data_IF_907033876404
#
_entry.id   IF_907033876404
#
_cell.length_a   1.000
_cell.length_b   1.000
_cell.length_c   1.000
_cell.angle_alpha   90.00
_cell.angle_beta   90.00
_cell.angle_gamma   90.00
#
_symmetry.space_group_name_H-M   'P 1'
#
loop_
_entity.id
_entity.type
_entity.pdbx_description
1 polymer ?
#
# COMPACT_ATOMS: atom_id res chain seq x y z
N UNK A 1 21.38 -7.33 17.70
CA UNK A 1 21.23 -6.36 18.55
C UNK A 1 19.52 -6.50 18.82
N UNK A 2 19.24 -6.46 20.11
CA UNK A 2 17.90 -6.25 20.21
C UNK A 2 16.99 -5.44 20.42
N UNK A 3 16.19 -4.94 19.43
CA UNK A 3 15.32 -3.32 20.04
C UNK A 3 14.74 -3.37 21.02
N UNK A 4 15.43 -2.57 21.90
CA UNK A 4 14.80 -2.38 23.54
C UNK A 4 13.51 -2.11 22.48
N UNK A 5 12.65 -2.77 23.44
CA UNK A 5 10.98 -2.08 23.52
C UNK A 5 10.76 -0.75 24.64
N UNK A 6 11.05 -0.08 24.08
CA UNK A 6 11.00 1.28 24.30
C UNK A 6 9.64 1.55 25.25
N UNK A 7 9.41 1.59 26.38
CA UNK A 7 7.92 2.17 27.30
C UNK A 7 7.90 3.68 26.47
N UNK A 8 7.42 3.88 25.41
CA UNK A 8 7.40 5.22 24.53
C UNK A 8 5.75 5.28 24.54
N UNK A 9 5.29 6.01 25.44
CA UNK A 9 4.08 6.42 25.18
C UNK A 9 3.66 6.83 23.70
N UNK A 10 3.50 6.57 22.86
CA UNK A 10 2.88 7.44 21.54
C UNK A 10 1.91 8.21 22.16
N UNK A 11 2.58 9.55 21.03
CA UNK A 11 1.57 10.31 20.77
C UNK A 11 0.12 9.79 20.06
N UNK A 12 -1.00 10.61 20.64
CA UNK A 12 -2.20 10.38 19.55
C UNK A 12 -2.23 10.53 18.40
N UNK A 13 -3.03 9.77 17.59
CA UNK A 13 -3.20 10.20 15.79
C UNK A 13 -4.24 11.15 15.96
N UNK A 14 -4.96 11.61 16.82
CA UNK A 14 -5.60 12.50 16.69
C UNK A 14 -5.67 13.93 16.68
N UNK A 15 -6.36 14.99 15.77
CA UNK A 15 -6.30 16.56 15.89
C UNK A 15 -7.12 17.30 16.26
N UNK A 16 -6.66 18.05 17.17
CA UNK A 16 -6.84 19.19 18.23
C UNK A 16 -8.26 20.14 17.11
N UNK A 17 -9.21 21.00 18.14
CA UNK A 17 -10.26 21.27 17.14
C UNK A 17 -9.76 22.52 17.02
N UNK A 18 -8.36 23.06 17.03
CA UNK A 18 -7.70 23.71 15.84
C UNK A 18 -6.72 23.24 15.35
N UNK A 19 -7.08 21.94 14.64
CA UNK A 19 -6.34 21.63 13.34
C UNK A 19 -4.72 21.13 13.83
N UNK A 20 -4.18 21.64 14.89
CA UNK A 20 -3.05 20.86 15.60
C UNK A 20 -2.74 19.62 15.95
N UNK A 21 -1.90 18.63 15.89
CA UNK A 21 -1.77 17.06 16.73
C UNK A 21 -1.71 17.20 17.79
N UNK A 22 -2.48 15.92 18.61
CA UNK A 22 -2.87 15.68 19.67
C UNK A 22 -1.53 15.74 20.75
N UNK A 23 -1.00 16.44 21.53
CA UNK A 23 -0.15 15.81 22.71
C UNK A 23 -0.13 15.05 23.60
N UNK A 24 -1.24 14.79 23.80
CA UNK A 24 -1.84 13.26 24.85
C UNK A 24 -1.02 12.11 24.15
N UNK A 25 -0.50 11.50 24.96
CA UNK A 25 0.01 10.20 25.40
C UNK A 25 -0.78 9.35 25.28
N UNK A 26 -0.89 8.14 24.55
CA UNK A 26 -1.78 7.19 24.59
C UNK A 26 -1.17 5.50 25.31
N UNK A 27 -1.88 5.11 25.93
CA UNK A 27 -1.29 3.50 26.15
C UNK A 27 -0.37 2.66 25.13
N UNK A 28 0.73 2.54 25.72
CA UNK A 28 1.78 1.44 24.54
C UNK A 28 1.13 -0.05 24.63
N UNK A 29 0.04 -0.44 25.30
CA UNK A 29 -0.63 -1.84 25.02
C UNK A 29 -1.91 -1.65 23.95
N UNK A 30 -2.90 -0.05 24.25
CA UNK A 30 -3.46 0.05 23.42
C UNK A 30 -3.11 -0.21 21.91
N UNK A 31 -1.53 0.42 21.75
CA UNK A 31 -0.98 1.11 20.26
C UNK A 31 -1.18 -0.16 20.14
N UNK A 32 -0.22 -1.64 20.49
CA UNK A 32 -0.24 -2.78 20.43
C UNK A 32 -1.04 -3.60 20.05
N UNK A 33 -1.98 -3.69 20.55
CA UNK A 33 -3.53 -4.35 20.46
C UNK A 33 -3.88 -3.67 18.93
N UNK A 34 -3.80 -2.10 18.81
CA UNK A 34 -4.36 -1.83 17.65
C UNK A 34 -3.67 -2.36 15.91
N UNK A 35 -1.93 -2.37 16.49
CA UNK A 35 -0.93 -2.88 15.65
C UNK A 35 -1.35 -4.33 15.32
N UNK A 36 -1.23 -5.16 16.33
CA UNK A 36 -1.88 -6.81 15.94
C UNK A 36 -3.20 -6.75 15.48
N UNK A 37 -3.90 -6.20 15.41
CA UNK A 37 -5.64 -6.14 14.99
C UNK A 37 -5.12 -5.67 13.17
N UNK A 38 -4.41 -4.80 13.22
CA UNK A 38 -4.30 -4.23 11.54
C UNK A 38 -3.40 -5.36 10.82
N UNK A 39 -2.19 -6.00 11.55
CA UNK A 39 -1.80 -7.16 10.72
C UNK A 39 -2.59 -8.36 11.17
N UNK A 40 -3.36 -8.94 11.61
CA UNK A 40 -3.89 -9.86 11.42
C UNK A 40 -5.50 -9.43 10.24
N UNK A 41 -5.70 -8.51 10.33
CA UNK A 41 -6.65 -7.43 9.21
C UNK A 41 -6.05 -8.07 7.85
N UNK A 42 -4.28 -7.74 8.05
CA UNK A 42 -4.10 -7.92 6.72
C UNK A 42 -3.50 -9.07 6.09
N UNK A 43 -3.64 -10.32 6.92
CA UNK A 43 -3.57 -11.55 6.31
C UNK A 43 -4.66 -12.59 6.31
N UNK A 44 -5.86 -11.60 6.98
CA UNK A 44 -7.00 -12.48 6.77
C UNK A 44 -7.74 -11.90 5.69
N UNK A 45 -8.64 -12.98 5.04
CA UNK A 45 -9.61 -12.29 4.42
C UNK A 45 -10.91 -11.63 5.03
N UNK A 46 -11.38 -10.51 5.08
CA UNK A 46 -12.22 -9.68 5.20
C UNK A 46 -12.80 -9.17 4.48
N UNK A 47 -14.39 -9.02 5.01
CA UNK A 47 -15.49 -8.71 4.52
C UNK A 47 -15.58 -7.37 4.56
N UNK A 48 -15.88 -6.56 3.36
CA UNK A 48 -16.30 -5.05 3.14
C UNK A 48 -17.82 -4.66 3.30
N UNK A 49 -18.34 -5.48 4.30
CA UNK A 49 -19.50 -5.06 5.05
C UNK A 49 -19.06 -4.57 6.30
N UNK A 50 -18.45 -4.97 6.92
CA UNK A 50 -17.67 -5.04 8.11
C UNK A 50 -16.30 -4.33 8.39
N UNK A 51 -15.22 -4.50 7.29
CA UNK A 51 -14.18 -3.65 7.36
C UNK A 51 -14.37 -2.38 7.84
N UNK A 52 -15.21 -1.14 7.61
CA UNK A 52 -15.20 -0.27 7.77
C UNK A 52 -15.47 0.16 9.36
N UNK A 53 -16.61 -0.51 10.22
CA UNK A 53 -16.33 -1.07 11.44
C UNK A 53 -15.13 -1.76 12.20
N UNK A 54 -14.72 -2.31 11.58
CA UNK A 54 -13.71 -3.00 12.42
C UNK A 54 -12.66 -1.69 12.63
N UNK A 55 -12.45 -1.37 11.22
CA UNK A 55 -11.31 -0.16 11.14
C UNK A 55 -11.74 0.93 12.16
N UNK A 56 -12.99 1.21 12.07
CA UNK A 56 -13.25 2.31 13.05
C UNK A 56 -12.79 1.73 14.46
N UNK A 57 -12.70 0.57 15.06
CA UNK A 57 -12.57 0.26 16.39
C UNK A 57 -11.05 -0.10 17.15
N UNK A 58 -10.16 -0.25 15.53
CA UNK A 58 -8.57 -0.70 15.53
C UNK A 58 -8.57 1.17 16.07
N UNK A 59 -9.00 1.88 14.87
CA UNK A 59 -8.68 3.42 15.19
C UNK A 59 -8.63 4.04 16.41
N UNK A 60 -9.91 3.71 17.43
CA UNK A 60 -10.14 3.89 18.99
C UNK A 60 -8.18 3.52 19.65
N UNK A 61 -8.26 2.61 18.88
CA UNK A 61 -6.79 1.81 20.00
C UNK A 61 -5.55 3.53 19.83
N UNK A 62 -5.70 3.69 18.47
CA UNK A 62 -4.37 5.14 18.27
C UNK A 62 -4.80 6.95 18.99
N UNK A 63 -6.17 6.83 19.27
CA UNK A 63 -6.61 7.79 19.88
C UNK A 63 -6.64 7.76 20.84
N UNK A 64 -6.33 9.15 21.89
CA UNK A 64 -6.84 9.28 23.51
C UNK A 64 -8.10 8.93 23.51
N UNK A 65 -8.53 8.83 24.98
CA UNK A 65 -9.83 7.65 25.28
C UNK A 65 -10.81 8.90 25.83
N UNK A 66 -11.20 10.16 25.25
CA UNK A 66 -12.18 10.95 25.38
C UNK A 66 -12.95 12.08 24.43
N UNK A 67 -11.94 12.67 23.89
CA UNK A 67 -11.83 13.10 22.67
C UNK A 67 -11.95 12.95 21.45
N UNK A 68 -10.87 12.65 21.52
CA UNK A 68 -10.60 11.74 19.65
C UNK A 68 -11.23 10.50 19.24
N UNK A 69 -11.14 9.30 20.10
CA UNK A 69 -12.05 8.34 20.01
C UNK A 69 -13.63 8.53 19.71
N UNK A 70 -14.09 9.58 20.58
CA UNK A 70 -15.88 9.98 19.83
C UNK A 70 -15.89 10.56 18.57
N UNK A 71 -14.53 11.32 18.33
CA UNK A 71 -14.74 12.44 16.87
C UNK A 71 -14.38 12.27 15.99
N UNK A 72 -13.22 11.07 16.08
CA UNK A 72 -12.26 11.18 15.05
C UNK A 72 -11.69 9.43 14.75
N UNK A 73 -12.41 8.82 15.64
CA UNK A 73 -12.59 6.77 15.32
C UNK A 73 -13.27 6.59 14.15
N UNK A 74 -14.19 7.15 13.88
CA UNK A 74 -15.04 7.07 12.62
C UNK A 74 -14.71 7.77 11.45
N UNK A 75 -13.81 9.05 11.06
CA UNK A 75 -13.56 9.96 10.29
C UNK A 75 -11.68 8.77 9.90
N UNK A 76 -11.01 8.49 10.95
CA UNK A 76 -9.92 7.71 10.71
C UNK A 76 -10.22 6.73 9.80
N UNK A 77 -11.53 5.57 10.92
CA UNK A 77 -11.73 4.39 10.27
C UNK A 77 -12.37 4.61 8.99
N UNK A 78 -12.70 5.52 8.55
CA UNK A 78 -13.49 6.04 6.87
C UNK A 78 -12.18 6.28 6.45
N UNK A 79 -11.49 7.22 6.40
CA UNK A 79 -10.03 7.01 5.54
C UNK A 79 -9.34 6.19 5.36
N UNK A 80 -9.21 4.97 6.22
CA UNK A 80 -8.00 4.11 6.15
C UNK A 80 -9.01 2.95 4.97
N UNK A 81 -10.65 3.06 5.31
CA UNK A 81 -11.22 2.76 4.57
C UNK A 81 -11.31 2.61 3.01
N UNK A 82 -11.35 3.93 2.86
CA UNK A 82 -10.98 4.43 1.36
C UNK A 82 -9.73 4.13 1.14
N UNK A 83 -8.68 4.40 1.31
CA UNK A 83 -7.38 3.66 0.74
C UNK A 83 -6.88 2.08 0.83
N UNK A 84 -7.99 1.67 1.88
CA UNK A 84 -8.22 0.40 1.18
C UNK A 84 -9.18 -0.15 -0.10
N UNK A 85 -9.96 0.45 -0.07
CA UNK A 85 -10.75 0.58 -1.42
C UNK A 85 -9.92 0.88 -2.66
N UNK A 86 -8.94 1.67 -2.49
CA UNK A 86 -8.23 2.77 -3.66
C UNK A 86 -7.37 1.67 -3.89
N UNK A 87 -6.38 1.61 -2.82
CA UNK A 87 -5.45 0.45 -3.18
C UNK A 87 -5.69 -0.82 -3.78
N UNK A 88 -7.20 -1.34 -3.82
CA UNK A 88 -7.59 -2.74 -4.18
C UNK A 88 -7.86 -2.50 -5.30
N UNK A 89 -8.19 -0.92 -6.21
CA UNK A 89 -8.31 -0.50 -7.42
C UNK A 89 -7.22 -0.78 -7.94
N UNK A 90 -6.19 0.18 -7.20
CA UNK A 90 -4.53 -0.66 -8.03
C UNK A 90 -4.10 -1.09 -8.26
N UNK A 91 -4.41 -1.80 -7.54
CA UNK A 91 -3.82 -3.64 -6.96
C UNK A 91 -4.73 -4.38 -8.74
N UNK A 92 -5.46 -3.98 -8.56
CA UNK A 92 -6.53 -4.73 -9.84
C UNK A 92 -5.98 -4.32 -11.60
N UNK A 93 -5.52 -2.87 -11.61
CA UNK A 93 -5.14 -2.22 -12.58
C UNK A 93 -3.65 -2.65 -13.09
N UNK A 94 -2.74 -2.74 -11.97
CA UNK A 94 -1.44 -3.28 -12.16
C UNK A 94 -0.74 -4.66 -12.86
N UNK A 95 -2.27 -5.63 -12.02
CA UNK A 95 -2.31 -6.93 -12.23
C UNK A 95 -2.66 -6.92 -13.65
N UNK A 96 -3.64 -6.27 -14.47
CA UNK A 96 -3.95 -6.30 -15.65
C UNK A 96 -3.12 -5.86 -16.75
N UNK A 97 -2.54 -4.67 -16.19
CA UNK A 97 -1.11 -3.86 -16.90
C UNK A 97 -0.24 -4.87 -17.43
N UNK A 98 -0.19 -5.55 -16.35
CA UNK A 98 1.14 -6.40 -15.97
C UNK A 98 0.63 -7.76 -16.94
N UNK A 99 -0.28 -8.19 -17.03
CA UNK A 99 -1.00 -9.23 -17.79
C UNK A 99 -0.74 -9.40 -19.63
N UNK A 100 -1.42 -7.75 -19.63
CA UNK A 100 -0.70 -7.25 -21.15
C UNK A 100 0.15 -7.48 -21.38
N UNK A 101 1.40 -6.56 -20.51
CA UNK A 101 2.68 -6.49 -20.77
C UNK A 101 3.25 -8.15 -20.97
N UNK A 102 2.26 -9.07 -20.34
CA UNK A 102 3.04 -10.36 -20.37
C UNK A 102 2.56 -10.93 -21.65
N UNK A 103 1.42 -10.66 -22.55
CA UNK A 103 1.05 -10.82 -23.76
C UNK A 103 1.69 -10.02 -24.95
N UNK A 104 2.56 -8.98 -24.64
CA UNK A 104 3.03 -8.14 -25.71
C UNK A 104 4.29 -8.36 -25.73
N UNK A 105 5.22 -8.69 -24.98
CA UNK A 105 6.33 -9.70 -25.07
C UNK A 105 6.05 -11.27 -25.53
N UNK A 106 4.80 -11.70 -25.04
CA UNK A 106 5.19 -13.44 -26.04
C UNK A 106 4.82 -13.11 -27.31
N UNK A 107 4.19 -12.07 -28.15
CA UNK A 107 3.98 -11.90 -29.60
C UNK A 107 5.35 -11.04 -29.49
N UNK A 108 5.87 -10.65 -29.12
CA UNK A 108 6.88 -10.07 -29.87
C UNK A 108 8.14 -10.62 -30.22
N UNK A 109 8.02 -12.34 -28.97
CA UNK A 109 9.15 -13.05 -29.30
C UNK A 109 8.46 -14.09 -30.10
N UNK A 110 8.08 -14.48 -30.51
CA UNK A 110 7.55 -15.43 -31.30
C UNK A 110 7.40 -14.42 -33.11
N UNK A 111 7.30 -13.34 -33.11
CA UNK A 111 7.61 -12.82 -34.25
C UNK A 111 8.80 -12.73 -34.91
N UNK A 112 9.51 -12.90 -33.57
CA UNK A 112 11.48 -12.75 -34.07
C UNK A 112 11.60 -14.38 -34.49
N UNK A 113 10.97 -15.32 -35.01
CA UNK A 113 11.86 -16.36 -35.44
C UNK A 113 10.67 -17.12 -36.67
N UNK A 114 11.24 -16.09 -37.74
CA UNK A 114 11.24 -16.85 -38.86
C UNK A 114 11.92 -16.05 -39.98
N UNK A 115 12.98 -16.39 -40.71
CA UNK A 115 14.09 -15.43 -41.83
C UNK A 115 15.54 -15.65 -41.08
N UNK A 116 16.04 -16.98 -41.14
CA UNK A 116 17.60 -17.00 -41.27
C UNK A 116 18.05 -17.52 -42.40
N UNK A 117 19.31 -17.39 -43.15
CA UNK A 117 20.34 -16.22 -43.17
C UNK A 117 20.93 -16.14 -44.73
N UNK A 118 21.68 -14.91 -44.31
CA UNK A 118 22.79 -15.05 -45.88
C UNK A 118 24.19 -13.73 -45.84
N UNK A 119 24.93 -14.35 -46.00
CA UNK A 119 26.25 -14.05 -45.38
C UNK A 119 26.92 -12.34 -45.33
N UNK A 120 28.56 -12.32 -44.46
CA UNK A 120 28.45 -10.99 -44.85
C UNK A 120 29.28 -11.04 -46.05
N UNK A 121 30.20 -10.00 -47.06
CA UNK A 121 30.60 -9.77 -47.95
C UNK A 121 31.10 -7.93 -47.74
N UNK A 122 32.42 -8.44 -47.59
CA UNK A 122 33.57 -7.44 -47.64
C UNK A 122 34.14 -7.31 -48.88
N UNK A 123 34.04 -6.03 -49.62
CA UNK A 123 34.45 -5.75 -51.07
C UNK A 123 34.84 -4.17 -51.53
N UNK A 124 35.67 -3.57 -50.67
CA UNK A 124 36.34 -2.24 -51.43
C UNK A 124 35.70 -1.36 -53.15
N UNK A 125 35.45 -0.04 -53.09
CA UNK A 125 36.70 0.92 -53.92
C UNK A 125 35.85 2.07 -54.29
N UNK A 126 36.85 3.18 -53.91
CA UNK A 126 36.88 4.49 -54.67
C UNK A 126 35.90 4.75 -55.74
N UNK A 127 35.69 5.98 -55.55
CA UNK A 127 36.58 7.44 -56.47
C UNK A 127 35.81 8.56 -56.19
N UNK A 128 37.26 9.37 -56.19
CA UNK A 128 36.67 11.16 -56.47
C UNK A 128 35.96 11.96 -56.67
N UNK A 129 35.65 13.29 -55.68
CA UNK A 129 35.66 14.69 -57.14
C UNK A 129 36.71 15.44 -56.19
#
# INVERSE_FOLDING_TARGET
MGVSLSTEARICCGTTKVGAPCKNSIKFQDIKTGQQQLANLATQPFDFLTLRSTLCDIARNFLCAKWHRQRQADQLGQQWYEAVVRSRGYARHTSEVAAVASDIEADQSQRSTSGRPSEPVLSSRATTT
#
